data_IF_735914843691
#
_entry.id   IF_735914843691
#
_cell.length_a   1.000
_cell.length_b   1.000
_cell.length_c   1.000
_cell.angle_alpha   90.00
_cell.angle_beta   90.00
_cell.angle_gamma   90.00
#
_symmetry.space_group_name_H-M   'P 1'
#
loop_
_entity.id
_entity.type
_entity.pdbx_description
1 polymer ?
#
# COMPACT_ATOMS: atom_id res chain seq x y z
N UNK A 1 -5.95 11.35 6.06
CA UNK A 1 -6.24 10.70 5.46
C UNK A 1 -4.19 10.35 4.72
N UNK A 2 -3.65 9.59 5.25
CA UNK A 2 -2.18 9.09 4.84
C UNK A 2 -2.42 8.69 3.65
N UNK A 3 -1.12 9.39 2.71
CA UNK A 3 -1.22 8.92 1.24
C UNK A 3 0.33 8.02 1.22
N UNK A 4 0.53 7.28 0.47
CA UNK A 4 1.97 6.36 -0.02
C UNK A 4 2.13 6.42 -1.79
N UNK A 5 3.27 5.22 -1.89
CA UNK A 5 3.39 5.81 -3.43
C UNK A 5 3.99 4.16 -3.70
N UNK A 6 3.91 4.35 -4.55
CA UNK A 6 4.12 2.56 -5.31
C UNK A 6 6.01 2.88 -5.51
N UNK A 7 6.16 1.88 -5.02
CA UNK A 7 7.80 2.11 -5.27
C UNK A 7 8.48 0.63 -6.11
N UNK A 8 7.53 -0.33 -5.93
CA UNK A 8 7.51 -1.38 -7.05
C UNK A 8 6.74 -2.56 -7.47
N UNK A 9 6.42 -3.08 -8.79
CA UNK A 9 5.25 -3.90 -9.05
C UNK A 9 5.96 -5.25 -9.87
N UNK A 10 5.74 -6.41 -9.09
CA UNK A 10 5.79 -8.05 -9.31
C UNK A 10 4.65 -8.46 -9.90
N UNK A 11 4.25 -8.51 -10.67
CA UNK A 11 2.88 -9.52 -10.65
C UNK A 11 1.36 -8.63 -9.95
N UNK A 12 1.06 -9.17 -8.97
CA UNK A 12 0.19 -8.50 -8.55
C UNK A 12 0.63 -8.59 -6.92
N UNK A 13 1.84 -8.29 -7.01
CA UNK A 13 3.12 -8.39 -5.39
C UNK A 13 2.84 -6.66 -5.90
N UNK A 14 2.48 -5.58 -4.96
CA UNK A 14 2.58 -4.40 -5.05
C UNK A 14 3.44 -3.65 -4.11
N UNK A 15 4.68 -3.29 -3.87
CA UNK A 15 5.67 -2.70 -3.09
C UNK A 15 5.20 -0.99 -2.84
N UNK A 16 4.44 -0.84 -1.65
CA UNK A 16 3.60 0.80 -1.39
C UNK A 16 4.65 1.52 -0.30
N UNK A 17 5.26 2.52 -0.34
CA UNK A 17 6.41 3.56 0.72
C UNK A 17 4.83 4.40 1.45
N UNK A 18 4.71 4.68 2.97
CA UNK A 18 4.28 5.02 3.44
C UNK A 18 5.13 5.88 4.39
N UNK A 19 4.72 7.28 4.88
CA UNK A 19 5.52 8.10 6.00
C UNK A 19 5.76 7.04 7.32
N UNK A 20 6.85 7.00 8.02
CA UNK A 20 6.84 6.15 9.35
C UNK A 20 6.07 6.27 10.14
N UNK A 21 5.33 7.21 10.10
CA UNK A 21 3.80 7.12 11.16
C UNK A 21 2.45 6.86 10.91
N UNK A 22 2.49 6.38 9.52
CA UNK A 22 1.55 6.33 8.62
C UNK A 22 1.67 5.39 7.98
N UNK A 23 2.20 4.04 8.38
CA UNK A 23 2.08 2.81 7.88
C UNK A 23 0.81 1.99 8.20
N UNK A 24 0.33 1.81 7.00
CA UNK A 24 -0.89 0.88 7.55
C UNK A 24 -0.75 -0.35 8.19
N UNK A 25 -1.92 -0.79 8.59
CA UNK A 25 -1.69 -1.92 9.00
C UNK A 25 -2.18 -3.92 8.15
N UNK A 26 -1.39 -4.63 8.59
CA UNK A 26 -1.84 -5.76 7.77
C UNK A 26 -3.07 -5.75 8.02
N UNK A 27 -3.89 -6.63 6.51
CA UNK A 27 -5.17 -6.57 6.09
C UNK A 27 -5.86 -5.23 6.09
N UNK A 28 -5.33 -4.01 5.97
CA UNK A 28 -5.82 -2.87 5.55
C UNK A 28 -6.11 -2.67 4.46
N UNK A 29 -6.65 -2.33 3.64
CA UNK A 29 -7.10 -2.05 2.69
C UNK A 29 -6.95 -0.72 1.84
N UNK A 30 -6.04 -0.67 0.60
CA UNK A 30 -5.61 0.45 0.08
C UNK A 30 -5.87 0.64 -1.25
N UNK A 31 -6.52 1.84 -1.31
CA UNK A 31 -7.50 2.42 -2.61
C UNK A 31 -6.50 3.23 -3.09
N UNK A 32 -7.02 3.21 -4.66
CA UNK A 32 -5.78 3.67 -5.86
C UNK A 32 -7.13 4.83 -5.81
N UNK A 33 -6.56 6.34 -6.15
CA UNK A 33 -7.20 7.52 -6.66
C UNK A 33 -7.56 6.83 -8.00
N UNK A 34 -8.91 6.84 -8.49
CA UNK A 34 -9.64 6.63 -9.89
C UNK A 34 -9.83 5.30 -10.18
N UNK A 35 -8.93 4.74 -9.54
CA UNK A 35 -8.96 3.35 -9.92
C UNK A 35 -10.36 2.67 -9.20
N UNK A 36 -10.85 1.22 -9.45
CA UNK A 36 -11.53 0.14 -9.00
C UNK A 36 -10.56 -0.61 -8.19
N UNK A 37 -9.15 -1.07 -8.29
CA UNK A 37 -8.54 -1.87 -7.65
C UNK A 37 -7.98 -1.50 -6.34
N UNK A 38 -8.35 -2.68 -5.32
CA UNK A 38 -7.60 -2.42 -3.64
C UNK A 38 -6.80 -3.31 -3.88
N UNK A 39 -5.64 -2.73 -2.97
CA UNK A 39 -4.81 -3.50 -2.50
C UNK A 39 -4.66 -4.04 -0.79
N UNK A 40 -4.20 -4.62 -0.65
CA UNK A 40 -4.51 -5.71 0.90
C UNK A 40 -3.07 -5.77 1.24
N UNK A 41 -2.64 -4.77 2.14
CA UNK A 41 -1.42 -5.20 3.07
C UNK A 41 -1.28 -6.21 3.84
N UNK A 42 -0.03 -7.20 2.91
CA UNK A 42 0.01 -8.28 3.71
C UNK A 42 1.60 -8.20 4.41
N UNK A 43 1.82 -7.43 4.42
CA UNK A 43 3.26 -7.19 5.55
C UNK A 43 4.25 -5.70 4.99
N UNK A 44 4.49 -5.72 7.00
CA UNK A 44 5.30 -4.07 6.47
C UNK A 44 6.92 -4.59 6.58
N UNK A 45 7.61 -3.92 5.37
CA UNK A 45 8.97 -4.03 5.83
C UNK A 45 9.49 -2.86 6.48
N UNK A 46 10.80 -3.17 6.91
CA UNK A 46 11.36 -2.11 8.02
C UNK A 46 11.90 -1.09 7.73
#
# INVERSE_FOLDING_TARGET
MSSGHIVQIIGAVIDVEFPRDSVPGVYDALLLEGGETTLEVQQQLG
#
